data_IF_528339125552
#
_entry.id   IF_528339125552
#
_cell.length_a   1.000
_cell.length_b   1.000
_cell.length_c   1.000
_cell.angle_alpha   90.00
_cell.angle_beta   90.00
_cell.angle_gamma   90.00
#
_symmetry.space_group_name_H-M   'P 1'
#
loop_
_entity.id
_entity.type
_entity.pdbx_description
1 polymer ?
#
# COMPACT_ATOMS: atom_id res chain seq x y z
N UNK A 1 -5.79 -21.39 -3.58
CA UNK A 1 -5.63 -19.81 -2.89
C UNK A 1 -4.71 -20.07 -2.06
N UNK A 2 -4.04 -21.20 -0.90
CA UNK A 2 -2.95 -21.46 -0.14
C UNK A 2 -1.46 -21.37 -1.47
N UNK A 3 -1.47 -21.76 -2.43
CA UNK A 3 -0.15 -21.71 -3.26
C UNK A 3 0.45 -19.76 -3.27
N UNK A 4 0.04 -19.30 -3.47
CA UNK A 4 -0.36 -17.66 -3.98
C UNK A 4 0.20 -16.82 -2.27
N UNK A 5 -0.39 -17.34 -1.27
CA UNK A 5 -0.07 -16.82 -0.16
C UNK A 5 1.29 -16.97 0.54
N UNK A 6 1.70 -18.42 0.17
CA UNK A 6 3.13 -18.93 0.53
C UNK A 6 4.48 -18.44 -0.40
N UNK A 7 4.08 -18.53 -1.80
CA UNK A 7 4.96 -17.39 -2.86
C UNK A 7 5.67 -16.27 -2.67
N UNK A 8 4.20 -15.36 -1.96
CA UNK A 8 4.57 -13.91 -1.65
C UNK A 8 5.03 -13.62 -0.49
N UNK A 9 4.88 -14.72 0.58
CA UNK A 9 5.75 -14.72 2.04
C UNK A 9 7.35 -14.94 1.88
N UNK A 10 7.21 -16.11 0.59
CA UNK A 10 8.85 -16.87 0.23
C UNK A 10 9.39 -14.79 -0.62
N UNK A 11 8.74 -14.64 -1.32
CA UNK A 11 9.30 -13.47 -2.27
C UNK A 11 10.13 -12.37 -0.93
N UNK A 12 9.32 -11.93 -0.25
CA UNK A 12 9.23 -10.90 0.53
C UNK A 12 10.59 -11.23 1.48
N UNK A 13 10.68 -12.64 2.02
CA UNK A 13 11.37 -13.11 2.88
C UNK A 13 13.15 -13.16 2.50
N UNK A 14 13.03 -13.91 1.09
CA UNK A 14 14.20 -13.71 0.40
C UNK A 14 14.54 -12.39 -0.31
N UNK A 15 14.15 -11.10 0.16
CA UNK A 15 13.94 -9.70 -0.33
C UNK A 15 14.42 -9.49 -1.94
N UNK A 16 13.31 -10.54 -2.54
CA UNK A 16 13.10 -10.38 -3.83
C UNK A 16 11.81 -10.00 -4.42
N UNK A 17 11.23 -8.71 -4.60
CA UNK A 17 10.20 -8.37 -5.00
C UNK A 17 10.02 -7.51 -6.33
N UNK A 18 9.86 -7.89 -7.21
CA UNK A 18 9.55 -7.87 -8.86
C UNK A 18 8.48 -6.79 -8.93
N UNK A 19 7.86 -6.70 -8.38
CA UNK A 19 6.47 -5.96 -8.12
C UNK A 19 6.96 -4.68 -7.54
N UNK A 20 7.70 -4.15 -6.21
CA UNK A 20 8.27 -3.26 -5.67
C UNK A 20 9.34 -2.13 -6.68
N UNK A 21 8.65 -1.32 -6.09
CA UNK A 21 10.17 0.24 -6.81
C UNK A 21 9.32 0.43 -8.19
N UNK A 22 8.28 0.19 -8.61
CA UNK A 22 7.96 0.52 -9.43
C UNK A 22 7.25 2.20 -9.86
N UNK A 23 7.82 2.67 -10.60
CA UNK A 23 6.69 4.21 -10.27
C UNK A 23 5.17 4.06 -10.34
N UNK A 24 4.84 4.75 -9.68
CA UNK A 24 3.35 4.88 -9.21
C UNK A 24 2.56 5.19 -10.47
N UNK A 25 1.40 4.82 -10.55
CA UNK A 25 0.61 5.02 -12.04
C UNK A 25 0.42 6.24 -12.43
N UNK A 26 0.41 6.43 -14.13
CA UNK A 26 0.28 8.18 -14.43
C UNK A 26 -1.67 8.10 -13.75
N UNK A 27 -2.48 7.33 -14.08
CA UNK A 27 -3.65 7.71 -13.33
C UNK A 27 -3.64 8.17 -11.76
N UNK A 28 -3.10 7.51 -10.80
CA UNK A 28 -3.01 7.77 -9.68
C UNK A 28 -2.68 8.78 -9.55
N UNK A 29 -1.41 9.66 -10.14
CA UNK A 29 -0.88 11.22 -10.19
C UNK A 29 -2.03 12.10 -10.79
N UNK A 30 -2.78 12.03 -12.00
CA UNK A 30 -3.21 12.61 -12.55
C UNK A 30 -4.64 12.59 -11.73
N UNK A 31 -5.33 11.60 -11.22
CA UNK A 31 -5.92 11.57 -9.89
C UNK A 31 -5.97 12.91 -8.46
N UNK A 32 -4.54 12.43 -8.37
CA UNK A 32 -3.99 13.38 -7.13
C UNK A 32 -3.92 15.08 -7.61
N UNK A 33 -3.12 15.14 -8.58
CA UNK A 33 -2.41 16.20 -8.70
C UNK A 33 -3.03 16.96 -10.29
N UNK A 34 -3.79 16.02 -11.03
CA UNK A 34 -4.32 16.41 -12.60
C UNK A 34 -4.91 17.64 -12.54
N UNK A 35 -5.29 17.98 -14.01
CA UNK A 35 -6.13 18.85 -13.98
C UNK A 35 -7.53 18.99 -13.28
N UNK A 36 -8.30 17.73 -13.22
CA UNK A 36 -9.38 16.93 -12.81
C UNK A 36 -9.03 16.59 -11.58
N UNK A 37 -8.08 16.82 -10.66
CA UNK A 37 -7.81 16.46 -9.16
C UNK A 37 -9.42 15.98 -8.25
N UNK A 38 -9.13 14.95 -7.88
CA UNK A 38 -9.98 14.48 -6.77
C UNK A 38 -9.72 15.06 -5.40
N UNK A 39 -10.19 15.97 -4.81
CA UNK A 39 -10.79 16.45 -2.81
C UNK A 39 -10.35 15.52 -2.17
N UNK A 40 -9.18 15.56 -1.78
CA UNK A 40 -8.65 14.21 -0.42
C UNK A 40 -9.83 13.69 -0.01
N UNK A 41 -10.30 12.58 0.47
CA UNK A 41 -11.03 11.89 1.01
C UNK A 41 -10.52 10.22 1.73
N UNK A 42 -11.40 9.50 2.15
CA UNK A 42 -11.19 8.11 2.71
C UNK A 42 -10.38 7.34 1.09
N UNK A 43 -9.10 6.44 1.11
CA UNK A 43 -8.44 5.87 0.52
C UNK A 43 -8.76 4.61 1.42
N UNK A 44 -8.74 3.44 0.35
CA UNK A 44 -8.16 2.18 0.87
C UNK A 44 -7.15 1.82 -0.15
N UNK A 45 -5.95 1.04 0.17
CA UNK A 45 -5.39 0.29 -0.89
C UNK A 45 -4.98 -1.21 -0.62
N UNK A 46 -5.67 -1.34 -1.35
CA UNK A 46 -6.01 -3.20 -1.38
C UNK A 46 -4.75 -4.20 -1.94
N UNK A 47 -3.62 -4.72 -1.28
CA UNK A 47 -2.37 -4.79 -1.32
C UNK A 47 -1.19 -4.15 -1.55
N UNK A 48 -1.65 -3.26 -0.46
CA UNK A 48 -0.58 -1.96 -0.40
C UNK A 48 0.62 -2.09 -0.60
N UNK A 49 1.26 -3.51 -0.87
CA UNK A 49 2.69 -4.13 -0.33
C UNK A 49 3.49 -3.20 0.50
N UNK A 50 4.31 -3.06 0.14
CA UNK A 50 5.15 -1.91 0.60
C UNK A 50 4.64 0.02 1.10
N UNK A 51 3.63 -0.30 0.76
CA UNK A 51 3.05 0.84 0.55
C UNK A 51 3.02 2.46 0.01
N UNK A 52 3.68 2.23 -1.02
CA UNK A 52 4.15 3.48 -2.05
C UNK A 52 2.99 4.09 -2.37
N UNK A 53 2.10 3.50 -3.13
CA UNK A 53 0.57 4.49 -3.41
C UNK A 53 -0.14 5.40 -1.80
N UNK A 54 -0.11 4.12 -0.98
CA UNK A 54 -0.59 4.69 0.31
C UNK A 54 -0.02 5.93 0.65
N UNK A 55 1.36 5.72 0.47
CA UNK A 55 2.31 6.95 1.04
C UNK A 55 1.80 8.13 0.59
N UNK A 56 1.99 8.02 -1.06
CA UNK A 56 2.06 8.86 -1.86
C UNK A 56 0.41 9.80 -1.38
N UNK A 57 -0.35 9.03 -1.27
CA UNK A 57 -2.11 9.76 -0.79
C UNK A 57 -1.63 10.44 -0.09
N UNK A 58 -1.46 9.44 1.10
CA UNK A 58 -1.41 10.38 2.66
C UNK A 58 -0.61 11.40 2.87
N UNK A 59 0.65 11.98 1.70
CA UNK A 59 1.39 12.83 1.73
C UNK A 59 0.30 13.98 1.33
N UNK A 60 -0.82 14.08 0.64
CA UNK A 60 -1.09 14.88 -0.45
C UNK A 60 -2.95 15.19 0.27
N UNK A 61 -2.77 14.45 1.57
CA UNK A 61 -4.09 14.37 2.88
C UNK A 61 -4.71 13.92 2.44
N UNK A 62 -5.16 12.90 2.12
CA UNK A 62 -5.82 11.24 1.99
C UNK A 62 -5.75 11.02 3.15
N UNK A 63 -6.89 10.56 3.98
CA UNK A 63 -7.31 9.59 4.96
C UNK A 63 -6.99 7.88 4.36
N UNK A 64 -5.45 7.41 4.32
CA UNK A 64 -5.67 6.06 4.15
C UNK A 64 -5.28 4.89 5.00
N UNK A 65 -6.29 3.55 4.60
CA UNK A 65 -5.76 2.81 5.07
C UNK A 65 -5.30 1.53 3.98
N UNK A 66 -4.18 1.36 4.32
CA UNK A 66 -3.06 -0.14 3.21
C UNK A 66 -3.63 -1.51 4.18
N UNK A 67 -4.20 -2.10 3.30
CA UNK A 67 -4.26 -3.60 3.83
C UNK A 67 -3.36 -4.70 2.50
N UNK A 68 -2.43 -5.42 3.79
CA UNK A 68 -1.41 -6.52 2.90
C UNK A 68 -1.16 -7.82 3.52
N UNK A 69 -1.50 -8.93 3.05
CA UNK A 69 -1.51 -10.32 4.16
C UNK A 69 0.02 -10.76 4.51
N UNK A 70 0.87 -10.06 4.26
CA UNK A 70 2.64 -10.24 4.17
C UNK A 70 2.94 -9.25 5.60
N UNK A 71 3.36 -9.90 6.57
CA UNK A 71 3.82 -8.76 7.91
C UNK A 71 4.69 -8.69 7.00
N UNK A 72 5.85 -8.17 6.40
CA UNK A 72 7.51 -7.88 6.24
C UNK A 72 7.10 -7.23 5.01
N UNK A 73 5.89 -6.99 4.25
CA UNK A 73 5.50 -5.71 3.55
C UNK A 73 5.32 -4.78 4.20
N UNK A 74 4.48 -4.95 5.31
CA UNK A 74 4.10 -3.97 5.99
C UNK A 74 4.86 -3.40 6.95
N UNK A 75 6.17 -3.75 7.55
CA UNK A 75 6.82 -2.81 8.17
C UNK A 75 8.33 -2.30 7.58
N UNK A 76 7.84 -2.77 6.09
CA UNK A 76 9.09 -1.88 5.03
C UNK A 76 7.79 -0.81 4.92
N UNK A 77 6.51 -0.87 4.75
CA UNK A 77 5.73 0.11 4.64
C UNK A 77 5.57 1.40 5.66
N UNK A 78 5.59 0.60 7.13
CA UNK A 78 5.48 1.71 8.16
C UNK A 78 6.89 2.24 7.89
N UNK A 79 7.92 1.75 8.12
CA UNK A 79 9.24 2.52 8.13
C UNK A 79 9.40 3.34 6.89
N UNK A 80 8.71 3.36 5.68
CA UNK A 80 8.88 4.28 4.37
C UNK A 80 8.04 5.36 4.85
N UNK A 81 6.63 4.98 5.20
CA UNK A 81 5.92 5.94 5.37
C UNK A 81 6.45 6.96 6.95
N UNK A 82 7.34 6.66 7.96
CA UNK A 82 7.75 7.14 8.77
C UNK A 82 9.15 8.38 8.21
N UNK A 83 9.30 7.72 7.29
CA UNK A 83 10.83 8.39 6.61
C UNK A 83 10.25 9.33 5.95
N UNK A 84 8.95 9.22 5.19
CA UNK A 84 7.96 10.32 4.69
C UNK A 84 7.19 11.20 5.29
N UNK A 85 7.16 11.17 6.65
CA UNK A 85 6.54 12.01 7.26
C UNK A 85 5.25 11.91 6.86
N UNK A 86 5.01 10.56 6.71
CA UNK A 86 2.61 10.11 5.77
C UNK A 86 2.37 9.18 7.18
N UNK A 87 0.86 9.49 7.56
CA UNK A 87 0.25 9.11 8.36
C UNK A 87 -0.51 7.95 7.52
N UNK A 88 -0.08 6.85 7.32
CA UNK A 88 -1.25 5.74 7.13
C UNK A 88 -1.74 4.75 7.77
N UNK A 89 -3.07 4.56 7.87
CA UNK A 89 -3.29 3.41 8.90
C UNK A 89 -3.19 1.96 7.92
N UNK A 90 -2.21 1.42 8.25
CA UNK A 90 -1.46 -0.08 7.78
C UNK A 90 -2.32 -1.61 8.53
N UNK A 91 -2.99 -2.14 8.09
CA UNK A 91 -3.51 -3.25 8.47
C UNK A 91 -3.08 -4.55 7.77
N UNK A 92 -2.75 -5.28 8.51
CA UNK A 92 -2.42 -6.37 8.41
C UNK A 92 -3.92 -8.02 7.92
N UNK A 93 -4.15 -7.90 6.89
CA UNK A 93 -5.25 -8.73 6.52
C UNK A 93 -5.52 -9.24 5.17
N UNK A 94 -5.56 -10.44 5.62
CA UNK A 94 -6.61 -11.10 3.70
C UNK A 94 -7.83 -10.29 3.48
N UNK A 95 -7.61 -9.34 2.03
CA UNK A 95 -8.78 -8.75 1.63
C UNK A 95 -9.78 -9.47 1.02
N UNK A 96 -9.33 -10.57 1.15
CA UNK A 96 -10.71 -11.69 1.20
C UNK A 96 -11.79 -11.47 1.87
N UNK A 97 -11.80 -11.20 3.20
CA UNK A 97 -11.81 -11.57 4.01
C UNK A 97 -12.08 -10.78 5.25
N UNK A 98 -12.26 -9.43 4.66
CA UNK A 98 -12.04 -8.10 5.02
C UNK A 98 -12.67 -7.40 6.34
N UNK A 99 -13.90 -8.50 6.34
CA UNK A 99 -14.94 -8.15 7.82
C UNK A 99 -14.33 -8.53 9.04
N UNK A 100 -13.24 -8.93 8.80
CA UNK A 100 -12.42 -9.45 10.53
C UNK A 100 -11.67 -9.19 10.71
N UNK A 101 -10.89 -7.99 10.09
CA UNK A 101 -9.56 -7.11 10.11
C UNK A 101 -10.02 -6.08 11.42
#
# INVERSE_FOLDING_TARGET
>A
MASRHTLFRVFYALGFTPWDGHPLSTTLRELVEGADALPPGAALDVGCGTGDASIYLARHGWQVTGVDFTPKALDKARSKARTADATVNFLHADVTHLRQA
#
